data_IF_901886952028
#
_entry.id   IF_901886952028
#
_cell.length_a   1.000
_cell.length_b   1.000
_cell.length_c   1.000
_cell.angle_alpha   90.00
_cell.angle_beta   90.00
_cell.angle_gamma   90.00
#
_symmetry.space_group_name_H-M   'P 1'
#
loop_
_entity.id
_entity.type
_entity.pdbx_description
1 polymer ?
#
# COMPACT_ATOMS: atom_id res chain seq x y z
N UNK A 1 -21.22 -3.75 -2.78
CA UNK A 1 -21.83 -4.91 -1.92
C UNK A 1 -19.99 -6.11 -2.13
N UNK A 2 -19.35 -6.21 -3.23
CA UNK A 2 -18.46 -7.47 -3.47
C UNK A 2 -17.26 -6.85 -2.92
N UNK A 3 -16.66 -5.79 -2.37
CA UNK A 3 -15.74 -5.86 -1.62
C UNK A 3 -15.56 -5.77 -0.36
N UNK A 4 -16.96 -5.61 0.28
CA UNK A 4 -16.35 -6.20 1.90
C UNK A 4 -16.31 -7.98 1.29
N UNK A 5 -16.71 -8.68 0.71
CA UNK A 5 -17.07 -9.99 0.75
C UNK A 5 -15.70 -10.24 0.31
N UNK A 6 -14.94 -10.37 -0.33
CA UNK A 6 -13.51 -10.44 -0.96
C UNK A 6 -13.00 -10.43 0.13
N UNK A 7 -12.65 -9.22 1.00
CA UNK A 7 -11.72 -8.97 1.90
C UNK A 7 -12.24 -9.64 3.36
N UNK A 8 -13.47 -10.01 3.52
CA UNK A 8 -13.56 -11.44 4.49
C UNK A 8 -13.22 -12.22 4.28
N UNK A 9 -13.29 -12.75 3.06
CA UNK A 9 -12.39 -14.35 2.41
C UNK A 9 -11.29 -14.36 2.74
N UNK A 10 -10.28 -13.42 2.57
CA UNK A 10 -9.30 -13.33 2.64
C UNK A 10 -8.60 -13.39 3.64
N UNK A 11 -8.75 -12.65 4.80
CA UNK A 11 -8.29 -12.79 5.91
C UNK A 11 -8.07 -14.45 6.45
N UNK A 12 -9.59 -14.81 6.72
CA UNK A 12 -9.64 -16.09 7.13
C UNK A 12 -8.72 -17.57 6.38
N UNK A 13 -8.37 -17.08 4.87
CA UNK A 13 -7.89 -18.01 4.27
C UNK A 13 -6.30 -17.94 4.30
N UNK A 14 -5.65 -16.38 5.22
CA UNK A 14 -4.45 -16.41 5.64
C UNK A 14 -4.25 -17.08 6.84
N UNK A 15 -5.01 -17.04 7.96
CA UNK A 15 -5.47 -17.42 9.17
C UNK A 15 -5.84 -18.51 9.90
N UNK A 16 -5.89 -19.43 9.31
CA UNK A 16 -6.73 -20.76 8.90
C UNK A 16 -7.10 -20.93 10.30
N UNK A 17 -5.99 -21.18 11.66
CA UNK A 17 -6.03 -21.72 12.92
C UNK A 17 -6.61 -20.49 13.59
N UNK A 18 -6.80 -18.99 13.21
CA UNK A 18 -7.48 -18.40 13.88
C UNK A 18 -8.52 -18.23 13.67
N UNK A 19 -9.41 -18.70 12.64
CA UNK A 19 -10.73 -18.32 11.88
C UNK A 19 -12.09 -18.37 12.95
N UNK A 20 -12.34 -19.18 14.07
CA UNK A 20 -13.50 -18.54 14.54
C UNK A 20 -13.43 -17.17 15.48
N UNK A 21 -11.70 -16.89 15.82
CA UNK A 21 -11.91 -15.91 16.59
C UNK A 21 -11.64 -14.74 16.08
N UNK A 22 -11.06 -14.66 14.89
CA UNK A 22 -11.27 -13.67 13.38
C UNK A 22 -12.27 -13.97 12.50
N UNK A 23 -13.40 -14.82 12.38
CA UNK A 23 -14.47 -14.10 11.85
C UNK A 23 -15.66 -13.31 12.59
N UNK A 24 -15.97 -13.52 13.96
CA UNK A 24 -16.61 -12.40 15.03
C UNK A 24 -16.51 -11.41 14.49
N UNK A 25 -14.70 -10.87 14.80
CA UNK A 25 -13.95 -9.67 14.95
C UNK A 25 -14.62 -9.11 13.01
N UNK A 26 -14.15 -9.55 12.22
CA UNK A 26 -13.70 -9.27 10.87
C UNK A 26 -15.63 -9.37 10.30
N UNK A 27 -16.56 -10.00 11.35
CA UNK A 27 -18.05 -9.64 10.95
C UNK A 27 -18.26 -8.07 11.52
N UNK A 28 -18.03 -7.52 12.80
CA UNK A 28 -18.23 -6.43 13.69
C UNK A 28 -17.87 -5.31 12.55
N UNK A 29 -16.33 -5.72 12.36
CA UNK A 29 -15.50 -4.34 11.26
C UNK A 29 -16.21 -4.56 10.42
N UNK A 30 -16.45 -5.19 9.09
CA UNK A 30 -16.96 -5.62 8.45
C UNK A 30 -18.33 -4.83 7.77
N UNK A 31 -19.15 -5.19 9.39
CA UNK A 31 -20.62 -4.48 9.28
C UNK A 31 -20.34 -2.65 9.38
N UNK A 32 -19.37 -2.10 10.41
CA UNK A 32 -19.29 -1.06 10.72
C UNK A 32 -18.52 -0.35 9.49
N UNK A 33 -17.70 -0.77 8.70
CA UNK A 33 -17.19 -0.26 7.54
C UNK A 33 -18.67 0.03 6.01
N UNK A 34 -19.42 -1.25 6.13
CA UNK A 34 -20.44 -1.13 5.79
C UNK A 34 -21.37 0.04 6.09
N UNK A 35 -21.56 0.10 7.22
CA UNK A 35 -22.48 1.57 7.48
C UNK A 35 -21.24 2.46 7.08
N UNK A 36 -20.25 3.17 7.70
CA UNK A 36 -19.79 3.41 6.90
C UNK A 36 -19.78 4.62 5.42
N UNK A 37 -19.49 2.89 4.59
CA UNK A 37 -19.41 3.38 3.32
C UNK A 37 -20.86 3.61 2.71
N UNK A 38 -22.53 3.12 3.63
CA UNK A 38 -23.60 3.53 3.12
C UNK A 38 -23.78 5.13 3.05
N UNK A 39 -23.05 5.84 4.18
CA UNK A 39 -23.08 7.05 5.08
C UNK A 39 -22.36 7.95 3.91
N UNK A 40 -21.34 7.45 2.96
CA UNK A 40 -21.03 8.00 2.07
C UNK A 40 -21.37 8.24 0.81
N UNK A 41 -22.00 7.27 0.31
CA UNK A 41 -23.14 7.09 -0.74
C UNK A 41 -24.27 7.99 -0.83
N UNK A 42 -24.83 8.41 0.62
CA UNK A 42 -26.38 9.38 1.05
C UNK A 42 -25.66 10.70 0.87
N UNK A 43 -26.00 11.19 -0.38
CA UNK A 43 -25.53 12.96 -0.81
C UNK A 43 -24.63 13.87 0.43
N UNK A 44 -24.74 13.15 1.72
CA UNK A 44 -23.78 14.21 2.81
C UNK A 44 -22.68 14.16 2.09
N UNK A 45 -22.17 15.69 2.14
CA UNK A 45 -20.85 15.84 1.56
C UNK A 45 -19.79 15.54 2.68
N UNK A 46 -19.34 14.51 2.38
CA UNK A 46 -17.88 14.12 3.16
C UNK A 46 -16.85 15.10 2.41
N UNK A 47 -16.26 15.87 3.53
CA UNK A 47 -15.80 16.58 3.47
C UNK A 47 -13.96 15.88 3.48
N UNK A 48 -14.13 15.91 1.78
CA UNK A 48 -13.13 15.12 1.10
C UNK A 48 -12.03 15.80 1.41
N UNK A 49 -10.70 15.12 2.10
CA UNK A 49 -9.81 15.89 2.15
C UNK A 49 -9.25 16.28 1.01
N UNK A 50 -8.23 17.59 0.48
CA UNK A 50 -7.65 17.89 -0.63
C UNK A 50 -7.34 16.29 -1.34
N UNK A 51 -7.02 16.36 -2.92
CA UNK A 51 -6.41 15.41 -3.38
C UNK A 51 -4.70 16.04 -2.84
N UNK A 52 -3.66 14.83 -2.57
CA UNK A 52 -2.47 14.99 -2.60
C UNK A 52 -1.91 16.01 -3.78
N UNK A 53 -0.82 16.36 -3.82
CA UNK A 53 -0.58 16.90 -4.47
C UNK A 53 0.56 16.82 -4.65
N UNK A 54 1.64 16.33 -6.38
CA UNK A 54 3.03 15.82 -6.41
C UNK A 54 4.34 16.83 -5.65
N UNK A 55 3.59 18.30 -5.15
CA UNK A 55 3.98 19.06 -4.55
C UNK A 55 4.18 18.66 -2.94
N UNK A 56 3.28 18.47 -2.60
CA UNK A 56 2.84 18.34 -1.42
C UNK A 56 3.19 16.48 -0.94
N UNK A 57 3.54 15.78 -1.91
CA UNK A 57 4.75 14.37 -1.96
C UNK A 57 6.06 14.79 -2.03
N UNK A 58 6.59 15.89 -2.70
CA UNK A 58 7.64 15.73 -2.33
C UNK A 58 7.88 16.74 -1.40
N UNK A 59 7.38 17.33 -0.57
CA UNK A 59 7.70 17.80 0.36
C UNK A 59 7.86 16.77 1.40
N UNK A 60 6.91 15.99 1.89
CA UNK A 60 6.80 14.61 2.87
C UNK A 60 7.66 13.88 2.69
N UNK A 61 7.92 13.23 1.53
CA UNK A 61 9.27 12.36 0.77
C UNK A 61 10.78 13.46 1.49
N UNK A 62 11.02 14.51 1.05
CA UNK A 62 12.19 15.63 1.86
C UNK A 62 12.47 15.64 2.68
N UNK A 63 10.88 15.86 4.26
CA UNK A 63 10.87 15.42 5.09
C UNK A 63 11.66 14.65 5.51
N UNK A 64 11.28 12.94 5.15
CA UNK A 64 11.27 11.60 5.78
C UNK A 64 12.77 12.39 5.41
N UNK A 65 13.73 11.94 4.14
CA UNK A 65 14.94 11.73 4.07
C UNK A 65 15.59 13.19 5.19
N UNK A 66 15.40 14.21 5.10
CA UNK A 66 15.70 14.75 6.14
C UNK A 66 16.26 14.38 7.91
N UNK A 67 15.33 13.50 7.97
CA UNK A 67 15.38 13.44 8.93
C UNK A 67 15.83 11.92 9.43
N UNK A 68 15.50 10.98 8.34
CA UNK A 68 16.01 9.44 8.68
C UNK A 68 16.85 8.98 9.78
N UNK A 69 16.34 8.72 10.45
CA UNK A 69 17.70 7.92 11.30
C UNK A 69 17.40 6.31 11.17
N UNK A 70 16.84 5.45 10.44
CA UNK A 70 16.30 4.49 10.73
C UNK A 70 15.85 3.66 9.67
N UNK A 71 16.39 2.12 9.23
CA UNK A 71 15.62 1.99 8.10
C UNK A 71 14.40 2.14 7.78
N UNK A 72 13.34 2.02 8.34
CA UNK A 72 11.50 2.11 8.78
C UNK A 72 11.82 4.16 8.03
N UNK A 73 12.63 4.61 8.26
CA UNK A 73 11.96 5.85 7.13
C UNK A 73 12.12 6.08 5.89
N UNK A 74 13.03 5.01 5.48
CA UNK A 74 13.49 5.02 4.36
C UNK A 74 12.53 4.07 3.69
N UNK A 75 11.99 2.79 4.26
CA UNK A 75 10.77 2.43 3.69
C UNK A 75 9.44 3.05 3.74
N UNK A 76 8.68 3.91 4.67
CA UNK A 76 7.92 5.18 4.79
C UNK A 76 7.77 6.01 3.33
N UNK A 77 9.19 6.35 3.26
CA UNK A 77 9.30 7.52 2.01
C UNK A 77 8.79 6.54 0.56
N UNK A 78 9.08 5.00 0.80
CA UNK A 78 9.11 4.13 -0.59
C UNK A 78 7.18 3.88 -0.82
N UNK A 79 6.86 4.04 0.79
CA UNK A 79 5.59 3.70 1.14
C UNK A 79 4.85 5.21 0.14
N UNK A 80 5.14 5.80 0.77
CA UNK A 80 4.53 7.26 0.40
C UNK A 80 4.57 7.55 -1.02
N UNK A 81 5.22 7.28 -1.47
CA UNK A 81 6.16 6.98 -3.35
C UNK A 81 5.01 6.38 -3.72
N UNK A 82 4.64 5.07 -3.19
CA UNK A 82 3.62 3.65 -4.00
C UNK A 82 2.60 4.09 -3.58
N UNK A 83 2.23 4.82 -3.07
CA UNK A 83 0.79 5.09 -2.44
C UNK A 83 0.08 6.25 -3.29
N UNK A 84 0.83 7.07 -3.73
CA UNK A 84 1.19 8.27 -4.87
C UNK A 84 1.04 7.48 -5.93
N UNK A 85 1.51 6.62 -6.50
CA UNK A 85 1.59 5.80 -7.58
C UNK A 85 0.58 5.49 -7.93
N UNK A 86 -0.26 4.55 -6.80
CA UNK A 86 -1.13 3.86 -7.17
C UNK A 86 -3.02 4.33 -6.58
N UNK A 87 -2.75 5.77 -6.83
CA UNK A 87 -3.59 6.54 -6.37
C UNK A 87 -4.71 6.62 -5.34
N UNK A 88 -3.50 6.49 -4.25
CA UNK A 88 -4.25 5.87 -2.58
C UNK A 88 -4.52 4.68 -2.23
N UNK A 89 -4.58 3.49 -3.13
CA UNK A 89 -5.02 2.29 -2.73
C UNK A 89 -3.81 1.67 -2.00
N UNK A 90 -4.14 1.99 -0.57
CA UNK A 90 -3.27 1.14 0.39
C UNK A 90 -3.52 0.25 0.83
N UNK A 91 -4.72 -0.66 0.52
CA UNK A 91 -5.34 -1.67 0.71
C UNK A 91 -4.25 -2.51 -0.60
N UNK A 92 -3.61 -2.11 -1.38
CA UNK A 92 -2.99 -3.14 -2.79
C UNK A 92 -1.83 -2.87 -1.98
N UNK A 93 -1.30 -2.19 -1.33
CA UNK A 93 0.22 -1.57 -0.60
C UNK A 93 0.22 -2.90 0.36
N UNK A 94 -0.48 -3.75 1.32
CA UNK A 94 -0.64 -4.33 2.24
C UNK A 94 -0.13 -5.80 1.64
N UNK A 95 -0.14 -6.26 0.28
CA UNK A 95 0.30 -7.31 -0.28
C UNK A 95 1.46 -6.94 -1.26
N UNK A 96 1.92 -5.94 -0.87
CA UNK A 96 3.10 -5.95 -1.62
C UNK A 96 4.49 -6.67 -1.02
N UNK A 97 5.40 -7.54 -1.61
CA UNK A 97 6.75 -7.96 -0.79
C UNK A 97 7.83 -7.99 -2.18
N UNK A 98 9.06 -8.16 -1.81
CA UNK A 98 9.95 -8.17 -2.82
C UNK A 98 9.84 -8.75 -3.94
N UNK A 99 9.08 -9.95 -3.96
CA UNK A 99 9.03 -10.92 -5.27
C UNK A 99 7.90 -10.05 -6.54
N UNK A 100 7.49 -9.59 -5.72
CA UNK A 100 6.19 -8.49 -6.87
C UNK A 100 7.01 -7.61 -7.71
N UNK A 101 7.97 -7.16 -7.91
CA UNK A 101 8.83 -6.00 -8.62
C UNK A 101 9.75 -7.49 -9.49
N UNK A 102 8.99 -6.66 -10.74
CA UNK A 102 9.96 -7.71 -12.02
C UNK A 102 10.45 -6.49 -13.25
N UNK A 103 11.53 -7.05 -13.42
CA UNK A 103 12.10 -6.38 -14.47
C UNK A 103 11.20 -6.82 -16.04
N UNK A 104 10.45 -5.95 -16.54
CA UNK A 104 9.70 -6.35 -17.82
C UNK A 104 11.05 -5.96 -19.00
N UNK A 105 10.79 -6.08 -20.57
CA UNK A 105 11.15 -5.51 -21.55
C UNK A 105 11.27 -4.27 -21.55
N UNK A 106 12.62 -3.80 -22.02
CA UNK A 106 13.02 -2.44 -22.29
C UNK A 106 13.23 -2.06 -20.68
N UNK A 107 13.76 -2.54 -20.23
CA UNK A 107 14.27 -2.54 -18.86
C UNK A 107 13.28 -1.98 -17.62
N UNK A 108 12.14 -1.47 -18.15
CA UNK A 108 10.66 -1.45 -17.16
C UNK A 108 10.70 -1.68 -16.28
N UNK A 109 10.49 -0.97 -14.91
CA UNK A 109 10.73 -2.44 -13.24
C UNK A 109 8.83 -2.19 -13.69
N UNK A 110 8.47 -3.28 -12.61
CA UNK A 110 6.98 -3.65 -12.88
C UNK A 110 6.62 -4.09 -11.27
N UNK A 111 5.25 -3.41 -10.48
CA UNK A 111 5.34 -3.82 -9.58
C UNK A 111 3.55 -4.81 -9.33
N UNK A 112 3.60 -6.09 -9.75
CA UNK A 112 2.73 -7.46 -9.79
C UNK A 112 1.90 -7.43 -8.24
N UNK A 113 0.85 -6.89 -8.42
CA UNK A 113 0.13 -6.87 -7.05
C UNK A 113 -1.24 -7.79 -7.44
N UNK A 114 -1.90 -8.66 -6.39
CA UNK A 114 -3.37 -8.44 -6.63
C UNK A 114 -3.96 -7.58 -6.05
N UNK A 115 -4.76 -6.81 -6.78
CA UNK A 115 -6.01 -5.77 -6.17
C UNK A 115 -7.21 -6.42 -4.90
N UNK A 116 -7.42 -5.76 -3.91
CA UNK A 116 -8.04 -6.70 -2.91
C UNK A 116 -9.62 -6.18 -3.27
N UNK A 117 -10.24 -5.07 -4.19
CA UNK A 117 -11.12 -4.82 -4.82
C UNK A 117 -11.95 -5.38 -6.13
N UNK A 118 -10.90 -6.02 -6.52
CA UNK A 118 -11.10 -6.77 -8.09
C UNK A 118 -10.61 -8.22 -8.01
N UNK A 119 -9.38 -8.95 -7.15
CA UNK A 119 -9.43 -9.64 -6.65
C UNK A 119 -8.21 -10.64 -8.36
N UNK A 120 -8.29 -9.29 -8.92
CA UNK A 120 -7.18 -9.63 -10.24
C UNK A 120 -5.86 -9.02 -10.27
N UNK A 121 -4.55 -9.80 -10.44
CA UNK A 121 -3.15 -9.27 -10.85
C UNK A 121 -3.46 -7.70 -11.88
N UNK A 122 -3.24 -6.64 -10.99
CA UNK A 122 -2.33 -5.71 -11.16
C UNK A 122 -1.22 -5.27 -11.46
N UNK A 123 -0.92 -4.59 -12.54
CA UNK A 123 0.42 -3.86 -12.77
C UNK A 123 0.69 -2.62 -12.50
N UNK A 124 1.61 -2.13 -11.80
CA UNK A 124 2.26 -0.39 -11.73
C UNK A 124 3.37 -0.54 -12.15
N UNK A 125 3.56 -0.35 -13.66
CA UNK A 125 5.32 0.30 -14.04
C UNK A 125 5.64 1.26 -13.84
N UNK A 126 6.54 1.13 -13.40
CA UNK A 126 7.77 2.30 -12.48
C UNK A 126 8.86 2.88 -13.28
N UNK A 127 9.22 4.05 -13.52
CA UNK A 127 9.41 4.84 -14.56
C UNK A 127 10.66 5.47 -13.80
N UNK A 128 11.72 6.18 -14.04
CA UNK A 128 12.83 6.86 -13.54
C UNK A 128 12.05 8.58 -13.48
N UNK A 129 12.12 9.45 -12.76
CA UNK A 129 11.78 10.60 -12.41
C UNK A 129 13.09 11.50 -11.99
N UNK A 130 13.09 12.50 -13.08
CA UNK A 130 13.67 13.34 -13.02
C UNK A 130 13.88 13.77 -11.49
N UNK A 131 13.21 14.35 -10.72
CA UNK A 131 13.07 14.34 -9.55
C UNK A 131 13.42 13.30 -8.59
N UNK A 132 14.21 13.03 -7.60
CA UNK A 132 14.67 12.32 -6.92
C UNK A 132 13.83 12.03 -5.89
N UNK A 133 13.07 13.07 -5.21
CA UNK A 133 11.86 12.72 -4.26
C UNK A 133 10.83 12.18 -4.75
N UNK A 134 10.61 12.56 -5.57
CA UNK A 134 9.50 12.06 -5.93
C UNK A 134 9.70 10.01 -6.95
N UNK A 135 10.93 10.14 -7.16
CA UNK A 135 11.41 8.67 -7.89
C UNK A 135 10.74 7.55 -7.03
N UNK A 136 9.73 6.84 -7.95
CA UNK A 136 9.29 5.47 -6.87
C UNK A 136 10.71 4.31 -6.40
N UNK A 137 11.18 4.57 -8.29
CA UNK A 137 12.26 3.75 -8.11
C UNK A 137 13.45 3.76 -7.08
N UNK A 138 13.81 5.33 -6.87
CA UNK A 138 14.61 5.42 -5.70
C UNK A 138 14.21 5.38 -4.32
N UNK A 139 13.01 5.34 -4.00
CA UNK A 139 12.62 5.55 -3.29
C UNK A 139 12.64 3.73 -2.45
N UNK A 140 12.67 2.78 -3.26
CA UNK A 140 12.12 1.57 -3.25
C UNK A 140 13.94 0.92 -3.17
N UNK A 141 14.85 1.32 -4.05
CA UNK A 141 16.31 1.19 -4.04
C UNK A 141 16.88 1.28 -2.48
N UNK A 142 16.55 2.49 -2.15
CA UNK A 142 17.00 3.62 -1.01
C UNK A 142 15.83 2.84 0.65
N UNK A 143 15.26 2.03 0.45
CA UNK A 143 14.72 1.39 1.66
C UNK A 143 14.98 0.20 1.56
N UNK A 144 15.63 -0.76 -0.01
CA UNK A 144 16.31 -1.93 0.45
C UNK A 144 17.88 -1.85 0.46
N UNK A 145 18.12 -0.73 0.53
CA UNK A 145 19.54 -0.65 0.67
C UNK A 145 19.77 -0.42 2.12
N UNK A 146 19.13 0.31 3.06
CA UNK A 146 18.85 0.66 4.55
C UNK A 146 18.38 -0.77 5.34
N UNK A 147 18.17 -1.61 4.24
CA UNK A 147 17.40 -2.89 4.75
C UNK A 147 18.48 -4.26 5.66
N UNK A 148 18.56 -4.28 6.78
CA UNK A 148 19.85 -5.02 7.66
C UNK A 148 20.14 -6.08 7.13
N UNK A 149 18.99 -7.11 6.48
CA UNK A 149 18.85 -8.15 6.42
C UNK A 149 18.13 -8.62 5.22
N UNK A 150 18.52 -9.18 4.13
CA UNK A 150 18.03 -9.79 2.92
C UNK A 150 16.34 -10.11 3.25
N UNK A 151 15.32 -9.57 3.35
CA UNK A 151 14.12 -9.56 4.29
C UNK A 151 12.89 -9.77 2.97
N UNK A 152 12.04 -10.85 2.91
CA UNK A 152 11.46 -10.63 1.65
C UNK A 152 10.51 -9.50 2.01
N UNK A 153 9.83 -8.89 3.28
CA UNK A 153 9.36 -7.46 2.99
C UNK A 153 10.08 -6.07 3.27
N UNK A 154 9.58 -5.73 2.42
CA UNK A 154 9.38 -4.53 1.94
C UNK A 154 8.47 -3.77 3.41
N UNK A 155 7.50 -4.59 3.34
CA UNK A 155 5.62 -3.83 4.24
C UNK A 155 5.57 -5.47 5.07
N UNK A 156 6.53 -5.76 6.11
CA UNK A 156 5.90 -6.76 7.11
C UNK A 156 6.16 -5.68 8.32
N UNK A 157 5.48 -5.19 9.21
CA UNK A 157 5.22 -4.85 10.28
C UNK A 157 3.88 -3.60 11.02
N UNK A 158 2.87 -4.56 10.85
CA UNK A 158 1.55 -3.78 11.23
C UNK A 158 1.12 -4.98 11.59
N UNK A 159 0.82 -4.97 13.16
CA UNK A 159 0.31 -5.92 13.91
C UNK A 159 0.71 -7.07 14.22
N UNK A 160 2.10 -6.70 15.36
CA UNK A 160 2.43 -7.78 16.40
C UNK A 160 0.91 -7.40 17.28
#
# INVERSE_FOLDING_TARGET
MQYNRQAKNWLPDRFLLLRPLTDKALLKTGQMLKRYCMKRESLMFVNKAPACTKRALKKMVMRLYSTAMTATDYQDAALLCLLWYLFGRASDLTLLCKVNLCIGSGSIFFVRFNSVKTSGEQGLSLFLNEDFTTCPLLAIALALATQSAPTASLLNQTLA
#
